data_IF_524361613662
#
_entry.id   IF_524361613662
#
_cell.length_a   1.000
_cell.length_b   1.000
_cell.length_c   1.000
_cell.angle_alpha   90.00
_cell.angle_beta   90.00
_cell.angle_gamma   90.00
#
_symmetry.space_group_name_H-M   'P 1'
#
loop_
_entity.id
_entity.type
_entity.pdbx_description
1 polymer ?
#
# COMPACT_ATOMS: atom_id res chain seq x y z
N UNK A 1 -60.61 -36.97 62.64
CA UNK A 1 -60.13 -35.49 63.03
C UNK A 1 -58.27 -36.10 62.98
N UNK A 2 -57.88 -35.25 61.73
CA UNK A 2 -56.69 -35.07 61.08
C UNK A 2 -55.84 -33.90 62.01
N UNK A 3 -55.17 -34.14 62.55
CA UNK A 3 -54.22 -33.29 63.45
C UNK A 3 -53.00 -33.13 61.67
N UNK A 4 -52.68 -32.20 61.74
CA UNK A 4 -52.05 -31.06 60.71
C UNK A 4 -51.04 -31.23 61.61
N UNK A 5 -50.09 -31.31 61.00
CA UNK A 5 -48.33 -31.40 61.88
C UNK A 5 -47.60 -29.76 61.90
N UNK A 6 -47.78 -29.24 63.06
CA UNK A 6 -47.01 -27.81 62.71
C UNK A 6 -45.83 -27.92 61.87
N UNK A 7 -45.43 -28.95 61.20
CA UNK A 7 -44.02 -29.01 60.48
C UNK A 7 -44.28 -28.82 59.28
N UNK A 8 -45.60 -28.86 58.64
CA UNK A 8 -46.31 -28.63 56.98
C UNK A 8 -46.26 -26.77 57.17
N UNK A 9 -46.15 -25.85 58.17
CA UNK A 9 -46.58 -24.28 57.68
C UNK A 9 -45.08 -23.77 58.39
N UNK A 10 -44.21 -24.52 58.99
CA UNK A 10 -42.92 -24.21 58.36
C UNK A 10 -41.76 -24.03 57.33
N UNK A 11 -42.11 -25.22 56.63
CA UNK A 11 -41.57 -25.21 55.37
C UNK A 11 -42.14 -24.43 54.08
N UNK A 12 -43.92 -23.92 54.30
CA UNK A 12 -44.01 -22.65 53.36
C UNK A 12 -43.35 -21.62 53.92
N UNK A 13 -43.39 -21.49 55.17
CA UNK A 13 -42.95 -19.97 55.67
C UNK A 13 -41.51 -19.74 55.08
N UNK A 14 -40.56 -20.74 54.68
CA UNK A 14 -39.20 -20.48 54.31
C UNK A 14 -39.19 -20.65 52.80
N UNK A 15 -40.12 -21.30 52.59
CA UNK A 15 -40.68 -21.13 50.74
C UNK A 15 -40.42 -19.76 50.19
N UNK A 16 -41.22 -18.36 51.06
CA UNK A 16 -41.72 -17.79 51.11
C UNK A 16 -40.72 -16.17 50.94
N UNK A 17 -38.90 -16.75 51.46
CA UNK A 17 -38.49 -15.71 51.57
C UNK A 17 -37.78 -15.81 49.79
N UNK A 18 -38.65 -15.51 48.69
CA UNK A 18 -38.56 -14.98 47.54
C UNK A 18 -36.98 -14.23 47.75
N UNK A 19 -36.18 -15.01 46.94
CA UNK A 19 -34.84 -14.34 46.36
C UNK A 19 -35.00 -12.73 46.02
N UNK A 20 -35.16 -12.19 46.46
CA UNK A 20 -35.02 -10.43 45.96
C UNK A 20 -33.76 -10.50 45.04
N UNK A 21 -34.21 -10.96 43.90
CA UNK A 21 -33.25 -10.92 42.76
C UNK A 21 -32.90 -9.33 42.56
N UNK A 22 -32.03 -8.80 43.54
CA UNK A 22 -31.24 -7.32 43.26
C UNK A 22 -31.35 -6.95 42.07
N UNK A 23 -32.10 -5.75 41.51
CA UNK A 23 -32.17 -5.33 40.46
C UNK A 23 -30.90 -5.25 39.67
N UNK A 24 -30.36 -6.04 38.73
CA UNK A 24 -28.91 -6.14 38.00
C UNK A 24 -28.57 -4.62 37.84
N UNK A 25 -27.45 -3.98 38.57
CA UNK A 25 -27.24 -2.94 38.24
C UNK A 25 -27.38 -2.45 36.32
N UNK A 26 -27.91 -1.19 35.76
CA UNK A 26 -27.36 -1.29 34.58
C UNK A 26 -26.81 -0.76 34.11
N UNK A 27 -25.98 0.06 35.26
CA UNK A 27 -24.27 1.04 35.35
C UNK A 27 -23.25 0.29 34.38
N UNK A 28 -23.27 -1.14 34.19
CA UNK A 28 -22.31 -2.02 33.02
C UNK A 28 -22.48 -1.83 31.68
N UNK A 29 -23.93 -1.77 31.63
CA UNK A 29 -24.45 -1.38 29.83
C UNK A 29 -24.26 -0.20 30.08
N UNK A 30 -24.21 1.03 30.38
CA UNK A 30 -24.34 2.28 30.54
C UNK A 30 -23.01 2.68 30.23
N UNK A 31 -21.70 1.81 30.67
CA UNK A 31 -20.23 2.37 30.80
C UNK A 31 -20.34 1.79 29.20
N UNK A 32 -20.33 0.15 29.27
CA UNK A 32 -20.14 -0.14 27.81
C UNK A 32 -20.91 0.49 26.74
N UNK A 33 -22.16 0.68 26.88
CA UNK A 33 -22.37 1.84 25.39
C UNK A 33 -21.71 3.40 25.38
N UNK A 34 -21.34 4.20 26.46
CA UNK A 34 -20.24 5.04 26.33
C UNK A 34 -19.25 4.60 25.57
N UNK A 35 -18.75 3.52 26.58
CA UNK A 35 -17.25 3.28 25.95
C UNK A 35 -17.21 3.14 24.16
N UNK A 36 -18.22 2.08 24.02
CA UNK A 36 -18.35 2.16 22.61
C UNK A 36 -18.61 3.05 21.64
N UNK A 37 -19.71 4.27 22.49
CA UNK A 37 -19.60 5.32 21.53
C UNK A 37 -18.61 6.39 21.32
N UNK A 38 -17.06 6.30 22.22
CA UNK A 38 -16.56 7.07 22.29
C UNK A 38 -15.57 6.40 21.30
N UNK A 39 -15.71 5.05 21.59
CA UNK A 39 -14.37 4.36 20.00
C UNK A 39 -15.37 4.83 18.56
N UNK A 40 -16.17 4.58 18.90
CA UNK A 40 -17.06 4.87 17.44
C UNK A 40 -16.57 6.31 16.88
N UNK A 41 -16.51 7.32 17.66
CA UNK A 41 -16.29 8.52 17.67
C UNK A 41 -15.17 8.95 17.58
N UNK A 42 -14.12 8.53 18.25
CA UNK A 42 -12.54 8.08 17.73
C UNK A 42 -12.14 7.55 16.41
N UNK A 43 -13.10 6.60 16.49
CA UNK A 43 -12.99 5.90 14.37
C UNK A 43 -12.52 6.99 13.30
N UNK A 44 -14.07 7.57 14.18
CA UNK A 44 -15.19 8.82 12.91
C UNK A 44 -13.32 9.91 12.83
N UNK A 45 -13.08 10.09 14.17
CA UNK A 45 -12.68 11.34 13.77
C UNK A 45 -11.42 11.21 13.35
N UNK A 46 -10.25 10.13 13.64
CA UNK A 46 -9.30 9.34 13.07
C UNK A 46 -9.52 9.50 11.75
N UNK A 47 -10.53 8.89 10.91
CA UNK A 47 -11.17 8.82 9.58
C UNK A 47 -11.01 10.38 8.73
N UNK A 48 -11.71 10.90 9.75
CA UNK A 48 -12.25 12.54 8.78
C UNK A 48 -11.35 13.16 8.84
N UNK A 49 -10.02 13.71 10.23
CA UNK A 49 -8.96 14.34 10.52
C UNK A 49 -7.64 13.48 10.45
N UNK A 50 -7.42 12.63 10.74
CA UNK A 50 -6.18 11.96 10.76
C UNK A 50 -5.14 12.23 9.69
N UNK A 51 -6.17 12.24 8.71
CA UNK A 51 -4.91 12.50 7.49
C UNK A 51 -3.85 12.87 7.52
N UNK A 52 -2.41 12.71 6.52
CA UNK A 52 -1.29 13.29 6.58
C UNK A 52 -1.31 14.82 6.40
N UNK A 53 -0.62 15.49 6.70
CA UNK A 53 -0.37 17.20 6.79
C UNK A 53 0.61 17.39 5.47
N UNK A 54 0.23 18.53 4.51
CA UNK A 54 1.00 18.78 3.18
C UNK A 54 2.48 19.32 4.32
N UNK A 55 3.79 19.11 3.98
CA UNK A 55 5.02 18.81 4.14
C UNK A 55 6.09 19.84 3.26
N UNK A 56 6.92 20.61 3.48
CA UNK A 56 7.98 21.17 3.16
C UNK A 56 8.44 20.85 1.76
N UNK A 57 8.70 21.16 0.95
CA UNK A 57 9.63 20.26 -0.40
C UNK A 57 10.75 19.91 0.41
N UNK A 58 11.73 18.95 -0.19
CA UNK A 58 12.75 18.44 0.69
C UNK A 58 13.98 18.76 -0.29
N UNK A 59 15.46 19.31 0.01
CA UNK A 59 16.05 19.73 -1.06
C UNK A 59 16.78 18.84 -1.42
N UNK A 60 16.95 17.58 -0.66
CA UNK A 60 17.45 16.16 -0.73
C UNK A 60 17.27 15.41 -1.62
N UNK A 61 15.67 15.36 -1.69
CA UNK A 61 15.04 14.57 -2.82
C UNK A 61 15.18 15.69 -3.81
N UNK A 62 14.63 16.50 -3.66
CA UNK A 62 13.88 17.56 -5.35
C UNK A 62 15.31 18.08 -6.12
N UNK A 63 16.35 18.42 -5.57
CA UNK A 63 17.21 18.61 -6.29
C UNK A 63 18.09 17.98 -7.04
N UNK A 64 18.50 16.59 -6.59
CA UNK A 64 19.35 15.57 -7.75
C UNK A 64 18.55 15.72 -8.95
N UNK A 65 17.08 15.14 -8.74
CA UNK A 65 16.46 15.67 -10.35
C UNK A 65 16.47 16.68 -11.25
N UNK A 66 17.23 17.71 -10.86
CA UNK A 66 16.99 18.99 -11.58
C UNK A 66 18.34 18.84 -12.66
N UNK A 67 19.09 17.87 -12.46
CA UNK A 67 20.24 17.38 -13.42
C UNK A 67 20.46 16.27 -14.11
N UNK A 68 19.23 15.60 -14.04
CA UNK A 68 18.66 14.26 -14.76
C UNK A 68 18.56 15.12 -15.97
N UNK A 69 19.43 14.37 -17.51
CA UNK A 69 18.46 14.46 -18.79
C UNK A 69 18.01 13.43 -19.02
N UNK A 70 16.75 13.83 -19.08
CA UNK A 70 15.24 13.24 -19.55
C UNK A 70 15.16 13.09 -21.29
N UNK A 71 15.69 14.06 -21.98
CA UNK A 71 15.82 13.46 -23.59
C UNK A 71 16.22 11.87 -23.60
N UNK A 72 15.37 11.53 -24.77
CA UNK A 72 15.34 10.09 -25.25
C UNK A 72 14.61 9.33 -24.32
N UNK A 73 13.83 9.39 -23.29
CA UNK A 73 12.50 8.90 -23.17
C UNK A 73 11.83 8.14 -23.88
N UNK A 74 11.64 7.20 -23.68
CA UNK A 74 10.72 6.71 -25.25
C UNK A 74 9.47 6.95 -24.74
N UNK A 75 8.35 7.09 -25.85
CA UNK A 75 7.14 7.27 -25.83
C UNK A 75 6.69 6.64 -24.64
N UNK A 76 5.51 6.58 -23.92
CA UNK A 76 4.93 5.44 -23.00
C UNK A 76 3.66 4.69 -24.27
N UNK A 77 4.44 3.07 -24.04
CA UNK A 77 3.41 2.06 -24.25
C UNK A 77 2.24 1.74 -23.30
N UNK A 78 1.28 1.44 -23.76
CA UNK A 78 0.07 0.69 -22.76
C UNK A 78 -0.49 -0.36 -23.21
N UNK A 79 -0.69 -1.45 -21.23
CA UNK A 79 -1.60 -2.78 -21.88
C UNK A 79 -2.63 -2.22 -20.92
N UNK A 80 -3.73 -2.92 -20.71
CA UNK A 80 -4.63 -2.95 -20.43
C UNK A 80 -5.09 -4.07 -19.04
N UNK A 81 -4.70 -3.71 -18.14
CA UNK A 81 -4.99 -4.51 -17.02
C UNK A 81 -6.58 -5.32 -16.96
N UNK A 82 -6.32 -6.57 -16.05
CA UNK A 82 -7.60 -7.23 -15.96
C UNK A 82 -8.66 -6.68 -15.60
N UNK A 83 -9.22 -5.26 -14.66
CA UNK A 83 -10.33 -4.71 -14.64
C UNK A 83 -10.25 -3.48 -15.75
N UNK A 84 -9.56 -3.52 -16.49
CA UNK A 84 -9.66 -2.89 -17.96
C UNK A 84 -9.26 -1.30 -17.65
N UNK A 85 -8.53 -1.16 -16.61
CA UNK A 85 -7.64 0.22 -16.63
C UNK A 85 -6.37 0.04 -17.53
N UNK A 86 -6.40 0.89 -18.40
CA UNK A 86 -5.12 1.50 -19.22
C UNK A 86 -3.89 1.70 -18.22
N UNK A 87 -2.60 0.80 -18.24
CA UNK A 87 -1.65 1.10 -17.66
C UNK A 87 -0.07 1.49 -18.63
N UNK A 88 0.28 2.64 -18.38
CA UNK A 88 2.20 2.99 -19.06
C UNK A 88 3.08 1.96 -18.83
N UNK A 89 3.98 2.05 -19.78
CA UNK A 89 5.33 1.58 -19.57
C UNK A 89 6.09 2.21 -21.18
N UNK A 90 7.70 2.51 -20.42
CA UNK A 90 8.31 2.86 -21.16
C UNK A 90 9.55 1.90 -21.45
N UNK A 91 9.70 1.16 -23.05
CA UNK A 91 10.03 0.26 -23.19
C UNK A 91 11.71 0.64 -24.06
N UNK A 92 12.82 -0.01 -23.39
CA UNK A 92 14.09 1.00 -23.63
C UNK A 92 14.86 -0.94 -24.69
N UNK A 93 15.31 -0.50 -26.06
CA UNK A 93 15.38 -1.97 -27.08
C UNK A 93 16.94 -1.55 -26.23
N UNK A 94 17.66 -3.33 -26.29
CA UNK A 94 19.03 -3.59 -25.90
C UNK A 94 19.97 -2.82 -27.21
N UNK A 95 20.88 -2.29 -26.93
CA UNK A 95 21.93 -2.47 -27.87
C UNK A 95 22.40 -3.52 -28.76
N UNK A 96 22.24 -3.06 -30.16
CA UNK A 96 22.39 -4.42 -31.14
C UNK A 96 23.55 -4.93 -31.12
N UNK A 97 24.88 -4.18 -30.31
CA UNK A 97 26.17 -5.08 -30.06
C UNK A 97 26.80 -5.70 -28.95
N UNK A 98 25.60 -5.52 -27.97
CA UNK A 98 25.24 -6.29 -26.93
C UNK A 98 24.95 -7.07 -26.64
N UNK A 99 23.57 -7.14 -27.25
CA UNK A 99 22.13 -7.69 -27.10
C UNK A 99 22.10 -9.57 -27.07
N UNK A 100 21.95 -10.13 -25.84
CA UNK A 100 21.88 -11.84 -25.48
C UNK A 100 21.01 -12.39 -26.35
N UNK A 101 21.64 -13.48 -26.41
CA UNK A 101 20.73 -14.72 -27.66
C UNK A 101 20.41 -15.96 -26.25
N UNK A 102 19.62 -16.29 -25.49
CA UNK A 102 18.12 -15.44 -25.65
C UNK A 102 18.44 -14.32 -24.77
N UNK A 103 17.33 -13.13 -25.55
CA UNK A 103 17.58 -11.99 -25.28
C UNK A 103 16.77 -11.83 -23.60
N UNK A 104 17.42 -11.22 -22.61
CA UNK A 104 17.64 -10.90 -21.24
C UNK A 104 16.48 -9.53 -21.62
N UNK A 105 15.46 -9.94 -20.42
CA UNK A 105 14.53 -8.27 -20.04
C UNK A 105 14.69 -8.05 -18.26
N UNK A 106 14.25 -6.69 -18.25
CA UNK A 106 14.72 -6.48 -16.65
C UNK A 106 13.31 -5.29 -17.11
N UNK A 107 12.53 -5.68 -15.88
CA UNK A 107 10.69 -5.06 -15.47
C UNK A 107 11.48 -4.18 -14.35
N UNK A 108 11.43 -2.74 -14.44
CA UNK A 108 11.99 -1.99 -13.58
C UNK A 108 10.33 -1.31 -13.12
N UNK A 109 10.75 -1.08 -11.41
CA UNK A 109 9.71 -0.45 -10.76
C UNK A 109 10.30 0.32 -10.06
N UNK A 110 9.70 1.52 -10.20
CA UNK A 110 10.00 2.93 -9.50
C UNK A 110 9.68 3.30 -8.02
N UNK A 111 10.33 3.50 -7.16
CA UNK A 111 10.40 4.23 -6.19
C UNK A 111 8.79 5.01 -5.80
N UNK A 112 8.68 5.46 -4.10
CA UNK A 112 7.57 6.00 -3.95
C UNK A 112 6.93 7.52 -4.66
N UNK A 113 6.12 7.93 -4.89
CA UNK A 113 6.11 9.19 -5.33
C UNK A 113 6.31 9.00 -6.90
N UNK A 114 7.61 8.70 -7.61
CA UNK A 114 8.02 8.01 -9.02
C UNK A 114 6.87 8.03 -10.14
N UNK A 115 7.94 7.16 -10.84
CA UNK A 115 6.93 7.32 -12.38
C UNK A 115 7.87 6.33 -13.11
N UNK A 116 8.10 5.38 -14.11
CA UNK A 116 8.48 5.18 -15.13
C UNK A 116 10.15 5.77 -15.90
N UNK A 117 9.17 6.89 -15.88
CA UNK A 117 10.34 7.86 -16.51
C UNK A 117 11.41 7.92 -15.76
N UNK A 118 11.08 8.54 -14.58
CA UNK A 118 12.17 8.50 -12.93
C UNK A 118 13.61 7.56 -12.91
N UNK A 119 13.13 6.26 -13.78
CA UNK A 119 14.37 5.21 -13.88
C UNK A 119 15.31 5.01 -15.29
N UNK A 120 15.42 6.54 -15.94
CA UNK A 120 15.41 6.69 -17.58
C UNK A 120 16.55 6.27 -17.22
N UNK A 121 17.89 7.16 -16.86
CA UNK A 121 18.92 6.37 -16.51
C UNK A 121 19.88 5.75 -16.70
N UNK A 122 18.81 4.94 -15.51
CA UNK A 122 19.24 3.46 -15.19
C UNK A 122 18.64 2.26 -16.62
N UNK A 123 17.53 2.22 -16.98
CA UNK A 123 17.00 1.53 -18.08
C UNK A 123 18.15 2.01 -19.31
N UNK A 124 18.65 3.17 -19.35
CA UNK A 124 19.60 3.29 -20.95
C UNK A 124 20.72 2.86 -20.52
N UNK A 125 21.46 2.74 -19.61
CA UNK A 125 22.78 2.23 -19.00
C UNK A 125 22.03 0.41 -18.99
N UNK A 126 21.18 -0.04 -18.50
CA UNK A 126 20.61 -1.60 -18.48
C UNK A 126 20.95 -1.85 -20.28
N UNK A 127 20.31 -1.20 -21.17
CA UNK A 127 20.09 -1.11 -22.35
C UNK A 127 21.24 -1.25 -23.15
N UNK A 128 21.98 -0.33 -23.15
CA UNK A 128 23.77 -0.18 -22.94
C UNK A 128 24.15 -1.72 -23.22
N UNK A 129 23.68 -2.28 -21.98
CA UNK A 129 24.55 -3.33 -21.45
C UNK A 129 24.10 -4.64 -22.10
N UNK A 130 22.75 -4.55 -22.92
CA UNK A 130 22.21 -5.43 -23.94
C UNK A 130 21.24 -5.90 -23.50
N UNK A 131 20.03 -5.39 -22.44
CA UNK A 131 18.94 -5.68 -21.69
C UNK A 131 17.85 -4.88 -22.38
N UNK A 132 16.63 -5.80 -22.85
CA UNK A 132 14.97 -5.06 -23.29
C UNK A 132 15.23 -4.40 -21.76
N UNK A 133 14.42 -3.48 -21.81
CA UNK A 133 14.00 -2.82 -20.43
C UNK A 133 12.35 -2.53 -20.31
N UNK A 134 11.70 -3.10 -19.59
CA UNK A 134 10.13 -2.23 -19.40
C UNK A 134 10.27 -1.22 -18.16
N UNK A 135 10.18 0.22 -18.09
CA UNK A 135 10.02 0.63 -16.61
C UNK A 135 8.96 0.83 -16.91
N UNK A 136 8.39 0.68 -15.66
CA UNK A 136 6.34 0.78 -15.63
C UNK A 136 6.28 1.85 -14.79
N UNK A 137 5.26 2.46 -15.50
CA UNK A 137 4.19 3.63 -14.50
C UNK A 137 3.55 2.25 -13.51
N UNK A 138 3.92 2.15 -12.47
CA UNK A 138 2.80 1.34 -11.62
C UNK A 138 1.65 1.88 -11.41
N UNK A 139 0.43 1.48 -11.13
CA UNK A 139 -1.06 1.68 -11.00
C UNK A 139 -1.08 3.24 -9.85
N UNK A 140 -1.61 3.90 -10.13
CA UNK A 140 -2.11 5.07 -9.21
C UNK A 140 -0.32 6.09 -9.80
N UNK A 141 0.41 5.91 -10.58
CA UNK A 141 1.36 6.69 -10.43
C UNK A 141 1.71 6.72 -12.25
N UNK A 142 2.56 7.69 -12.49
CA UNK A 142 2.36 8.55 -13.84
C UNK A 142 1.51 8.74 -14.91
N UNK A 143 1.24 7.86 -16.17
CA UNK A 143 0.07 7.84 -17.02
C UNK A 143 -0.89 6.34 -16.58
N UNK A 144 -0.30 5.82 -15.40
CA UNK A 144 -1.24 4.55 -15.05
C UNK A 144 -2.47 4.96 -14.10
N UNK A 145 -3.36 5.07 -14.54
CA UNK A 145 -4.75 5.30 -13.72
C UNK A 145 -4.67 6.55 -13.16
N UNK A 146 -5.76 6.76 -11.98
CA UNK A 146 -5.72 8.33 -11.05
C UNK A 146 -4.35 7.70 -9.96
N UNK A 147 -3.82 9.28 -10.07
CA UNK A 147 -2.64 9.36 -8.94
C UNK A 147 -3.17 8.65 -7.56
N UNK A 148 -2.43 8.36 -7.29
CA UNK A 148 -2.07 7.58 -5.91
C UNK A 148 -3.55 7.05 -5.35
N UNK A 149 -4.05 5.90 -6.10
CA UNK A 149 -5.43 5.15 -6.44
C UNK A 149 -4.80 4.05 -6.80
N UNK A 150 -5.46 2.76 -6.23
CA UNK A 150 -5.30 1.63 -6.44
C UNK A 150 -6.89 0.62 -5.68
N UNK A 151 -7.34 -0.20 -6.15
CA UNK A 151 -8.77 -0.72 -5.76
C UNK A 151 -8.73 -1.74 -4.52
N UNK A 152 -7.62 -2.22 -4.24
CA UNK A 152 -7.61 -3.70 -3.32
C UNK A 152 -6.04 -3.44 -3.04
N UNK A 153 -5.64 -4.12 -1.97
CA UNK A 153 -4.17 -4.73 -2.13
C UNK A 153 -4.26 -5.66 -2.68
N UNK A 154 -2.87 -5.64 -3.19
CA UNK A 154 -2.60 -7.14 -4.27
C UNK A 154 -2.89 -6.69 -5.63
N UNK A 155 -3.55 -5.26 -5.88
CA UNK A 155 -3.42 -4.86 -7.55
C UNK A 155 -2.24 -4.62 -8.29
N UNK A 156 -1.19 -4.59 -7.52
CA UNK A 156 0.10 -4.20 -8.20
C UNK A 156 0.89 -5.52 -9.33
N UNK A 157 0.75 -6.76 -8.22
CA UNK A 157 1.35 -7.81 -8.36
C UNK A 157 0.51 -8.28 -9.58
N UNK A 158 -1.01 -8.10 -9.20
CA UNK A 158 -1.95 -8.78 -10.38
C UNK A 158 -1.79 -7.44 -11.62
N UNK A 159 -1.27 -6.49 -11.99
CA UNK A 159 -0.81 -5.43 -12.71
C UNK A 159 0.62 -6.09 -13.65
N UNK A 160 1.61 -6.08 -12.69
CA UNK A 160 2.76 -6.86 -13.14
C UNK A 160 2.36 -8.46 -14.00
N UNK A 161 1.56 -9.27 -13.49
CA UNK A 161 0.58 -10.69 -14.32
C UNK A 161 -0.09 -9.93 -15.79
N UNK A 162 -0.81 -9.53 -15.58
CA UNK A 162 -1.03 -8.35 -16.69
C UNK A 162 -0.27 -7.86 -17.86
N UNK A 163 0.13 -7.41 -17.10
CA UNK A 163 2.27 -7.13 -18.21
C UNK A 163 2.69 -7.99 -18.95
N UNK A 164 2.99 -8.61 -17.96
CA UNK A 164 3.67 -10.02 -18.54
C UNK A 164 3.04 -11.31 -19.80
N UNK A 165 1.52 -10.40 -19.23
CA UNK A 165 0.26 -11.41 -20.79
C UNK A 165 0.67 -10.40 -21.52
N UNK A 166 0.37 -8.82 -21.53
CA UNK A 166 0.38 -8.22 -22.61
C UNK A 166 1.46 -7.86 -23.07
N UNK A 167 2.93 -8.10 -22.48
CA UNK A 167 3.68 -7.75 -23.19
C UNK A 167 4.79 -9.02 -23.15
N UNK A 168 4.76 -10.32 -24.01
CA UNK A 168 5.37 -11.49 -23.38
C UNK A 168 6.86 -11.28 -24.04
N UNK A 169 7.34 -12.30 -23.45
CA UNK A 169 9.09 -11.87 -23.57
C UNK A 169 9.37 -13.62 -23.40
N UNK A 170 10.25 -13.62 -24.34
CA UNK A 170 11.23 -15.03 -25.12
C UNK A 170 12.55 -14.94 -24.15
N UNK A 171 13.03 -15.63 -22.89
CA UNK A 171 13.81 -15.59 -22.48
C UNK A 171 13.90 -14.87 -20.57
N UNK A 172 15.10 -14.97 -19.99
CA UNK A 172 15.14 -14.77 -18.38
C UNK A 172 14.93 -13.20 -18.59
N UNK A 173 13.85 -13.15 -17.08
CA UNK A 173 13.21 -11.58 -16.85
C UNK A 173 13.95 -11.28 -15.54
N UNK A 174 14.13 -10.47 -15.15
CA UNK A 174 14.28 -9.90 -13.93
C UNK A 174 13.14 -8.45 -13.45
N UNK A 175 12.77 -8.91 -12.35
CA UNK A 175 12.43 -7.95 -11.56
C UNK A 175 13.40 -6.97 -10.59
N UNK A 176 13.46 -5.66 -11.31
CA UNK A 176 14.50 -4.67 -10.04
C UNK A 176 13.70 -3.53 -9.96
N UNK A 177 13.48 -3.83 -8.69
CA UNK A 177 12.55 -2.23 -7.92
C UNK A 177 13.74 -1.15 -7.10
N UNK A 178 13.01 -0.01 -7.15
CA UNK A 178 14.46 0.40 -6.53
C UNK A 178 13.56 1.93 -5.17
N UNK A 179 14.08 1.93 -3.89
CA UNK A 179 13.51 1.82 -2.99
C UNK A 179 11.70 1.16 -2.44
N UNK A 180 11.06 1.74 -2.56
CA UNK A 180 9.67 1.56 -2.20
C UNK A 180 9.63 0.12 -3.14
N UNK A 181 9.84 0.50 -4.28
CA UNK A 181 9.45 -0.15 -5.90
C UNK A 181 10.58 -1.67 -5.49
N UNK A 182 11.38 -1.69 -4.77
CA UNK A 182 12.62 -2.61 -4.09
C UNK A 182 11.73 -3.56 -3.27
N UNK A 183 11.33 -2.62 -2.42
CA UNK A 183 10.51 -2.99 -1.17
C UNK A 183 9.18 -3.98 -1.93
N UNK A 184 8.59 -3.68 -2.97
CA UNK A 184 7.20 -4.79 -3.53
C UNK A 184 8.08 -5.76 -4.45
N UNK A 185 9.61 -5.41 -4.80
CA UNK A 185 10.13 -6.51 -5.62
C UNK A 185 10.44 -7.70 -4.80
N UNK A 186 10.63 -7.39 -2.97
CA UNK A 186 10.99 -8.53 -1.90
C UNK A 186 9.88 -8.89 -1.82
N UNK A 187 8.58 -8.38 -1.46
CA UNK A 187 7.36 -8.80 -1.19
C UNK A 187 6.67 -9.97 -2.82
N UNK A 188 6.96 -9.19 -3.87
CA UNK A 188 7.13 -9.93 -4.87
C UNK A 188 7.59 -11.44 -5.22
N UNK A 189 8.84 -11.41 -4.75
CA UNK A 189 9.93 -12.73 -4.73
C UNK A 189 9.61 -14.05 -3.37
N UNK A 190 8.80 -13.12 -2.35
CA UNK A 190 8.20 -13.87 -1.43
C UNK A 190 6.58 -14.47 -1.51
N UNK A 191 6.46 -14.12 -2.66
CA UNK A 191 4.64 -14.50 -2.76
C UNK A 191 4.37 -15.22 -3.70
N UNK A 192 3.05 -16.52 -4.12
CA UNK A 192 2.99 -17.90 -4.58
C UNK A 192 3.71 -17.38 -6.56
N UNK A 193 3.83 -15.76 -6.69
CA UNK A 193 4.01 -15.34 -7.79
C UNK A 193 5.51 -15.38 -8.56
N UNK A 194 6.22 -15.86 -7.28
CA UNK A 194 7.62 -15.76 -7.27
C UNK A 194 8.32 -16.29 -8.70
N UNK A 195 7.84 -17.66 -9.50
CA UNK A 195 8.36 -18.26 -10.53
C UNK A 195 7.96 -17.57 -12.06
N UNK A 196 7.50 -16.34 -11.52
CA UNK A 196 7.39 -15.37 -13.06
C UNK A 196 8.61 -14.76 -13.10
N UNK A 197 9.54 -14.48 -12.42
CA UNK A 197 10.72 -13.71 -12.84
C UNK A 197 11.73 -14.74 -12.39
N UNK A 198 12.91 -14.95 -13.17
CA UNK A 198 14.24 -15.97 -13.21
C UNK A 198 14.84 -15.34 -11.95
N UNK A 199 14.40 -13.62 -11.52
CA UNK A 199 15.90 -13.29 -10.80
C UNK A 199 14.78 -11.76 -10.20
N UNK A 200 15.51 -11.78 -9.19
CA UNK A 200 15.27 -10.50 -8.21
C UNK A 200 16.43 -9.36 -7.85
N UNK A 201 15.87 -8.05 -8.13
CA UNK A 201 17.02 -7.18 -7.64
C UNK A 201 16.40 -5.84 -7.25
N UNK A 202 17.13 -5.68 -5.80
CA UNK A 202 16.48 -4.74 -4.76
C UNK A 202 17.94 -3.71 -4.92
N UNK A 203 17.28 -2.64 -5.27
CA UNK A 203 18.38 -1.12 -5.10
C UNK A 203 17.33 -0.21 -4.12
N UNK A 204 18.22 -0.23 -3.06
CA UNK A 204 18.63 0.42 -1.27
C UNK A 204 16.68 0.21 -1.21
N UNK A 205 16.23 -0.79 -1.11
CA UNK A 205 14.91 -1.20 -0.81
C UNK A 205 14.37 -0.72 0.55
N UNK A 206 13.30 0.04 0.38
CA UNK A 206 12.22 0.37 1.32
C UNK A 206 11.46 -0.58 2.15
N UNK A 207 12.32 -1.23 3.18
CA UNK A 207 11.49 -2.65 3.89
C UNK A 207 10.76 -2.50 4.97
N UNK A 208 10.93 -1.49 5.50
CA UNK A 208 9.86 -0.87 6.55
C UNK A 208 10.73 0.24 7.50
N UNK A 209 9.46 0.86 8.34
CA UNK A 209 10.26 2.55 8.50
C UNK A 209 10.75 1.77 9.51
N UNK A 210 10.27 1.41 10.75
CA UNK A 210 11.79 0.67 11.35
C UNK A 210 13.41 0.01 11.40
N UNK A 211 13.28 -0.42 9.93
CA UNK A 211 14.54 -1.11 9.65
C UNK A 211 15.80 -0.06 9.02
N UNK A 212 16.63 -1.08 9.73
CA UNK A 212 17.97 -0.31 10.54
C UNK A 212 18.69 0.79 9.35
N UNK A 213 17.98 0.27 8.26
CA UNK A 213 18.50 0.98 6.60
C UNK A 213 17.41 2.54 6.56
N UNK A 214 16.09 2.21 7.52
CA UNK A 214 15.61 3.53 7.14
C UNK A 214 16.05 4.79 8.33
N UNK A 215 16.08 6.05 7.47
CA UNK A 215 16.25 6.98 8.01
C UNK A 215 15.47 7.44 9.38
N UNK A 216 15.15 8.03 10.52
CA UNK A 216 14.14 8.62 11.50
C UNK A 216 13.74 9.31 10.73
N UNK A 217 12.58 9.38 11.15
CA UNK A 217 11.11 10.27 10.93
C UNK A 217 11.00 10.49 9.14
N UNK A 218 11.69 9.49 8.78
CA UNK A 218 11.83 8.87 6.96
C UNK A 218 12.88 10.30 6.35
N UNK A 219 13.34 10.84 7.27
CA UNK A 219 14.35 12.01 6.69
C UNK A 219 13.60 12.99 6.45
N UNK A 220 12.04 13.17 6.55
CA UNK A 220 11.55 14.53 6.42
C UNK A 220 10.65 14.09 4.62
N UNK A 221 10.90 12.89 4.54
CA UNK A 221 10.31 12.60 3.32
C UNK A 221 8.95 12.45 3.05
N UNK A 222 7.98 12.15 3.76
CA UNK A 222 6.87 11.61 4.21
C UNK A 222 5.88 11.90 5.11
N UNK A 223 4.98 12.68 5.42
CA UNK A 223 4.18 12.60 6.55
C UNK A 223 2.93 11.61 6.26
N UNK A 224 3.02 10.93 7.47
CA UNK A 224 2.51 9.53 7.59
C UNK A 224 0.47 10.04 8.56
N UNK A 225 -0.41 10.10 7.90
CA UNK A 225 -1.53 9.84 8.06
C UNK A 225 -1.94 9.13 9.24
N UNK A 226 -1.28 9.12 10.34
CA UNK A 226 -1.01 7.59 10.86
C UNK A 226 -2.50 7.40 11.75
N UNK A 227 -3.26 7.67 12.28
CA UNK A 227 -4.86 7.76 12.97
C UNK A 227 -5.43 7.28 12.23
N UNK A 228 -5.71 7.53 10.92
CA UNK A 228 -6.58 7.57 9.93
C UNK A 228 -5.96 5.95 9.15
N UNK A 229 -4.86 5.83 9.04
CA UNK A 229 -3.79 4.50 8.74
C UNK A 229 -4.35 3.35 9.82
N UNK A 230 -4.28 3.76 10.54
CA UNK A 230 -4.25 2.59 12.22
C UNK A 230 -6.10 2.68 12.16
N UNK A 231 -7.21 3.39 12.03
CA UNK A 231 -8.31 3.45 11.77
C UNK A 231 -8.92 2.10 10.93
N UNK A 232 -8.16 2.87 9.38
CA UNK A 232 -8.80 1.88 8.03
C UNK A 232 -8.21 0.62 8.19
N UNK A 233 -7.04 0.25 8.92
CA UNK A 233 -6.33 -0.74 9.18
C UNK A 233 -7.41 -1.44 9.79
N UNK A 234 -7.93 -1.22 11.18
CA UNK A 234 -8.96 -2.22 12.02
C UNK A 234 -10.23 -2.12 11.45
N UNK A 235 -10.82 -1.12 10.23
CA UNK A 235 -11.77 -1.61 9.75
C UNK A 235 -11.61 -2.84 8.93
N UNK A 236 -10.58 -3.10 8.13
CA UNK A 236 -9.91 -3.95 6.74
C UNK A 236 -10.12 -5.24 7.63
N UNK A 237 -9.89 -5.52 8.78
CA UNK A 237 -9.71 -6.74 9.70
C UNK A 237 -11.09 -7.08 10.23
N UNK A 238 -12.05 -6.50 9.92
CA UNK A 238 -13.02 -6.83 9.71
C UNK A 238 -13.84 -6.71 8.44
N UNK A 239 -13.45 -6.28 7.31
CA UNK A 239 -14.15 -6.62 5.92
C UNK A 239 -14.71 -4.85 5.60
N UNK A 240 -14.17 -3.94 6.09
CA UNK A 240 -14.78 -2.86 5.96
C UNK A 240 -13.49 -2.05 5.22
N UNK A 241 -13.79 -1.78 3.82
CA UNK A 241 -13.06 -1.37 2.70
C UNK A 241 -13.17 -0.04 2.54
N UNK A 242 -14.35 0.58 2.84
CA UNK A 242 -15.07 1.69 2.32
C UNK A 242 -13.99 2.84 2.41
N UNK A 243 -13.36 3.33 3.13
CA UNK A 243 -12.22 4.36 3.49
C UNK A 243 -10.95 4.01 2.49
N UNK A 244 -10.49 3.05 1.93
CA UNK A 244 -9.52 2.13 1.76
C UNK A 244 -8.75 3.81 0.58
N UNK A 245 -9.76 4.47 -0.02
CA UNK A 245 -9.32 5.49 -1.16
C UNK A 245 -8.96 6.86 -0.33
N UNK A 246 -9.22 6.81 0.90
CA UNK A 246 -8.17 8.11 1.55
C UNK A 246 -7.14 8.15 1.58
N UNK A 247 -6.23 9.64 1.24
CA UNK A 247 -4.53 9.94 1.85
C UNK A 247 -4.40 9.60 3.00
N UNK A 248 -3.01 8.32 3.22
CA UNK A 248 -2.52 8.42 4.16
C UNK A 248 -1.18 8.25 4.42
N UNK A 249 -0.49 9.22 3.58
CA UNK A 249 0.92 9.44 3.09
C UNK A 249 0.47 10.87 1.89
N UNK A 250 1.63 11.80 2.28
CA UNK A 250 2.49 12.90 1.29
C UNK A 250 3.51 13.24 1.21
N UNK A 251 3.93 13.50 0.24
CA UNK A 251 5.29 13.63 0.11
C UNK A 251 5.78 15.08 -0.32
N UNK A 252 7.05 15.12 0.41
CA UNK A 252 7.58 16.04 0.22
C UNK A 252 8.12 16.97 -1.04
N UNK A 253 7.39 17.00 -2.02
CA UNK A 253 7.40 17.10 -3.54
C UNK A 253 7.55 18.97 -3.46
N UNK A 254 8.34 19.65 -4.46
CA UNK A 254 8.15 20.60 -5.09
C UNK A 254 7.07 20.67 -5.78
N UNK A 255 6.14 21.99 -6.23
CA UNK A 255 5.05 22.33 -7.12
C UNK A 255 5.33 21.77 -8.23
N UNK A 256 6.60 21.83 -9.21
CA UNK A 256 7.15 21.45 -10.33
C UNK A 256 6.95 19.55 -10.21
N UNK A 257 7.74 18.97 -8.94
CA UNK A 257 7.07 17.62 -8.82
C UNK A 257 6.00 16.95 -8.67
N UNK A 258 5.12 18.29 -8.19
CA UNK A 258 3.79 17.79 -7.27
C UNK A 258 2.75 17.40 -9.16
N UNK A 259 3.23 18.12 -9.78
CA UNK A 259 2.25 18.36 -11.17
C UNK A 259 2.80 17.22 -11.84
N UNK A 260 3.89 16.48 -11.69
CA UNK A 260 4.65 15.47 -12.94
C UNK A 260 4.24 13.86 -11.71
N UNK A 261 4.43 14.21 -10.63
CA UNK A 261 4.83 12.82 -9.73
C UNK A 261 3.53 12.34 -8.89
N UNK A 262 3.28 11.47 -8.05
CA UNK A 262 2.11 10.89 -7.05
C UNK A 262 2.57 11.84 -5.60
N UNK A 263 1.85 12.84 -5.24
CA UNK A 263 2.22 13.39 -4.43
C UNK A 263 1.78 12.61 -2.87
N UNK A 264 0.40 12.33 -3.15
CA UNK A 264 -0.03 11.42 -1.90
C UNK A 264 -0.92 9.99 -2.43
N UNK A 265 -0.15 8.80 -1.47
CA UNK A 265 -1.22 7.97 -1.52
C UNK A 265 -2.18 7.76 -0.66
N UNK A 266 -3.33 6.78 -1.19
CA UNK A 266 -4.64 6.48 -0.72
C UNK A 266 -4.15 5.23 0.47
N UNK A 267 -4.76 4.92 1.00
CA UNK A 267 -4.09 3.71 1.84
C UNK A 267 -3.70 2.54 1.39
N UNK A 268 -4.66 1.88 0.27
CA UNK A 268 -4.90 0.73 -0.67
C UNK A 268 -3.61 1.05 -1.48
N UNK A 269 -2.99 2.05 -1.66
CA UNK A 269 -1.62 2.38 -2.48
C UNK A 269 -0.56 2.04 -1.65
N UNK A 270 -0.58 2.71 -0.32
CA UNK A 270 0.36 2.67 0.43
C UNK A 270 0.76 1.25 1.15
N UNK A 271 -0.17 0.56 0.93
CA UNK A 271 -0.42 -1.01 1.18
C UNK A 271 0.39 -2.11 0.93
N UNK A 272 -0.14 -1.29 -0.94
CA UNK A 272 0.16 -2.03 -2.10
C UNK A 272 1.86 -1.93 -2.51
N UNK A 273 3.00 -1.15 -1.72
CA UNK A 273 3.89 -0.32 -2.11
C UNK A 273 5.15 -0.28 -1.08
#
# INVERSE_FOLDING_TARGET
MLLISAATLGLLATMAQTSRLRPRSRYPLFIAAALLTLGLAGLAAAIAWGGPHDIPPLSSINNPFKGVDYSGVPPAQRYTARDGTSLAWHGYSPSPATAATPQRRVVLVHGSSARGQSNHVLAQALAAEGYAVASLDIRGHGASGPRGQAAYIGQMEDDIEDFLRAVPHVGPQTLMGFSAGGGFALRFAGSARQDLFDRYVLLSPFLHHNAPTSRPDSGGWVSVGLPRMVAITLLNQIGITRWNHLPVLSFALNDVARELLTPRYSYTVATNF
#
